data_IF_182027207668
#
_entry.id   IF_182027207668
#
_cell.length_a   1.000
_cell.length_b   1.000
_cell.length_c   1.000
_cell.angle_alpha   90.00
_cell.angle_beta   90.00
_cell.angle_gamma   90.00
#
_symmetry.space_group_name_H-M   'P 1'
#
loop_
_entity.id
_entity.type
_entity.pdbx_description
1 polymer ?
#
# COMPACT_ATOMS: atom_id res chain seq x y z
N UNK A 1 22.41 0.18 -36.89
CA UNK A 1 21.41 -0.48 -36.20
C UNK A 1 21.08 0.77 -34.76
N UNK A 2 20.08 1.52 -35.20
CA UNK A 2 19.74 2.64 -34.22
C UNK A 2 19.55 2.63 -32.97
N UNK A 3 20.26 2.39 -31.80
CA UNK A 3 19.93 2.21 -30.77
C UNK A 3 18.96 3.84 -30.14
N UNK A 4 18.08 3.78 -30.27
CA UNK A 4 17.38 5.40 -29.85
C UNK A 4 17.57 5.75 -28.46
N UNK A 5 18.33 6.52 -28.31
CA UNK A 5 18.97 7.19 -26.54
C UNK A 5 17.34 7.54 -26.31
N UNK A 6 17.07 6.71 -24.88
CA UNK A 6 16.00 7.59 -24.31
C UNK A 6 16.69 8.05 -23.20
N UNK A 7 16.53 9.24 -23.76
CA UNK A 7 16.88 10.52 -23.12
C UNK A 7 15.52 10.52 -21.65
N UNK A 8 16.47 10.10 -20.88
CA UNK A 8 15.72 9.97 -19.27
C UNK A 8 15.32 11.51 -19.51
N UNK A 9 13.71 11.52 -19.43
CA UNK A 9 13.66 13.05 -18.86
C UNK A 9 13.61 13.89 -17.29
N UNK A 10 13.60 14.85 -16.79
CA UNK A 10 13.41 15.33 -15.26
C UNK A 10 12.96 15.12 -14.97
N UNK A 11 11.60 14.66 -15.21
CA UNK A 11 10.36 13.83 -14.76
C UNK A 11 10.52 12.75 -13.86
N UNK A 12 11.53 11.70 -14.27
CA UNK A 12 11.93 10.77 -14.20
C UNK A 12 13.05 10.51 -12.89
N UNK A 13 13.91 11.58 -12.68
CA UNK A 13 14.25 11.84 -11.28
C UNK A 13 13.01 11.99 -10.37
N UNK A 14 12.56 12.72 -9.91
CA UNK A 14 11.59 13.40 -9.01
C UNK A 14 11.06 11.81 -8.81
N UNK A 15 10.47 11.10 -9.82
CA UNK A 15 9.47 9.99 -9.63
C UNK A 15 10.18 8.82 -8.87
N UNK A 16 11.44 8.78 -9.35
CA UNK A 16 12.17 7.76 -8.58
C UNK A 16 12.61 8.21 -7.20
N UNK A 17 12.60 9.41 -6.69
CA UNK A 17 12.99 9.83 -5.78
C UNK A 17 12.13 9.54 -4.67
N UNK A 18 10.58 9.90 -5.31
CA UNK A 18 9.36 9.74 -4.67
C UNK A 18 8.94 8.17 -4.26
N UNK A 19 9.17 7.28 -5.38
CA UNK A 19 9.13 5.92 -5.20
C UNK A 19 10.23 5.74 -4.38
N UNK A 20 11.57 5.80 -3.96
CA UNK A 20 12.19 5.86 -3.18
C UNK A 20 11.97 5.79 -1.87
N UNK A 21 11.56 6.99 -1.59
CA UNK A 21 10.81 7.52 -0.14
C UNK A 21 9.59 7.21 0.10
N UNK A 22 8.65 6.50 -0.49
CA UNK A 22 7.32 5.49 -0.26
C UNK A 22 8.43 3.90 0.27
N UNK A 23 8.84 3.63 -0.68
CA UNK A 23 9.69 2.43 -0.05
C UNK A 23 10.72 2.09 1.08
N UNK A 24 10.32 3.65 1.49
CA UNK A 24 11.76 3.97 2.77
C UNK A 24 11.44 3.20 4.14
N UNK A 25 10.02 2.89 3.91
CA UNK A 25 9.32 2.29 5.16
C UNK A 25 7.95 1.90 5.03
N UNK A 26 7.63 0.62 6.27
CA UNK A 26 6.60 -0.33 5.87
C UNK A 26 5.18 0.83 6.37
N UNK A 27 5.49 2.02 7.17
CA UNK A 27 4.66 2.57 7.30
C UNK A 27 4.41 3.65 6.39
N UNK A 28 5.21 3.93 5.25
CA UNK A 28 4.90 4.38 4.09
C UNK A 28 3.96 4.29 3.00
N UNK A 29 4.32 2.64 2.71
CA UNK A 29 4.07 2.01 2.08
C UNK A 29 2.22 1.49 2.51
N UNK A 30 2.36 1.19 4.25
CA UNK A 30 0.55 1.01 4.34
C UNK A 30 -0.38 2.42 3.84
N UNK A 31 0.51 3.87 4.35
CA UNK A 31 -0.18 4.51 3.70
C UNK A 31 -0.65 4.81 2.78
N UNK A 32 0.42 4.48 1.59
CA UNK A 32 0.00 4.69 0.35
C UNK A 32 -0.93 3.86 -0.24
N UNK A 33 -0.93 2.28 0.54
CA UNK A 33 -1.82 0.91 0.14
C UNK A 33 -3.27 1.44 0.45
N UNK A 34 -3.47 2.38 1.80
CA UNK A 34 -4.63 2.71 2.20
C UNK A 34 -5.32 3.82 1.30
N UNK A 35 -4.24 5.23 1.02
CA UNK A 35 -4.26 5.77 -0.07
C UNK A 35 -5.55 5.36 -1.53
N UNK A 36 -5.13 4.43 -1.89
CA UNK A 36 -5.63 3.66 -2.88
C UNK A 36 -6.84 2.87 -2.51
N UNK A 37 -7.01 1.96 -1.26
CA UNK A 37 -7.88 1.21 -1.12
C UNK A 37 -9.35 2.18 -0.17
N UNK A 38 -8.81 3.04 0.44
CA UNK A 38 -10.02 3.91 1.16
C UNK A 38 -10.66 4.27 0.48
N UNK A 39 -10.81 4.81 -1.21
CA UNK A 39 -11.83 5.28 -2.03
C UNK A 39 -12.36 4.38 -2.21
N UNK A 40 -12.01 2.96 -2.59
CA UNK A 40 -12.98 1.83 -2.68
C UNK A 40 -14.01 1.48 -1.35
N UNK A 41 -13.07 0.74 -0.11
CA UNK A 41 -14.06 1.21 1.29
C UNK A 41 -14.60 1.89 1.25
N UNK A 42 -14.85 3.20 1.12
CA UNK A 42 -16.29 4.16 1.31
C UNK A 42 -16.76 4.16 0.14
N UNK A 43 -16.64 3.84 -1.30
CA UNK A 43 -17.57 3.19 -2.39
C UNK A 43 -18.39 2.44 -1.49
N UNK A 44 -18.47 1.50 -1.37
CA UNK A 44 -19.10 0.23 -0.99
C UNK A 44 -19.64 0.96 0.43
N UNK A 45 -19.20 1.70 0.96
CA UNK A 45 -20.00 1.95 2.61
C UNK A 45 -20.65 2.86 2.02
N UNK A 46 -21.19 3.99 1.48
CA UNK A 46 -21.60 5.12 0.91
C UNK A 46 -22.80 4.64 -0.07
N UNK A 47 -22.31 3.85 -1.00
CA UNK A 47 -23.59 3.09 -1.63
C UNK A 47 -24.40 2.53 -0.86
N UNK A 48 -24.07 1.26 -0.37
CA UNK A 48 -25.07 0.82 0.45
C UNK A 48 -26.00 1.66 1.61
N UNK A 49 -25.16 2.65 2.06
CA UNK A 49 -25.82 3.74 3.21
C UNK A 49 -27.39 4.19 2.32
N UNK A 50 -26.70 4.97 1.15
CA UNK A 50 -27.15 5.35 0.39
C UNK A 50 -28.81 4.94 -0.12
N UNK A 51 -28.52 3.54 -0.47
CA UNK A 51 -29.39 2.51 -0.89
C UNK A 51 -30.42 1.98 0.32
N UNK A 52 -30.35 2.36 1.53
CA UNK A 52 -31.05 2.02 2.54
C UNK A 52 -31.16 3.60 2.63
N UNK A 53 -30.68 4.40 2.67
CA UNK A 53 -31.49 5.72 3.11
C UNK A 53 -32.38 5.98 2.07
N UNK A 54 -32.60 5.77 0.92
CA UNK A 54 -33.39 5.76 0.00
C UNK A 54 -34.48 4.55 -0.30
N UNK A 55 -34.36 4.00 0.58
CA UNK A 55 -35.49 2.55 0.27
C UNK A 55 -36.84 3.28 0.47
N UNK A 56 -37.63 3.98 0.61
CA UNK A 56 -38.66 4.07 0.22
C UNK A 56 -39.17 4.71 -1.48
N UNK A 57 -37.91 5.60 -1.65
CA UNK A 57 -37.90 5.71 -2.97
C UNK A 57 -37.58 4.78 -3.76
N UNK A 58 -36.74 4.25 -3.80
CA UNK A 58 -36.36 2.76 -4.42
C UNK A 58 -37.52 1.25 -4.70
N UNK A 59 -37.87 1.27 -3.61
CA UNK A 59 -38.91 0.32 -3.12
C UNK A 59 -40.39 1.05 -2.43
N UNK A 60 -41.34 1.56 -3.74
CA UNK A 60 -42.34 1.85 -3.08
C UNK A 60 -43.36 1.59 -1.57
N UNK A 61 -43.12 2.06 -0.37
CA UNK A 61 -44.49 1.80 0.38
C UNK A 61 -43.52 0.55 1.27
N UNK A 62 -42.13 0.51 1.44
CA UNK A 62 -41.05 -0.65 1.93
C UNK A 62 -41.35 -0.45 3.12
N UNK A 63 -41.11 0.86 3.89
CA UNK A 63 -41.51 0.75 5.63
C UNK A 63 -42.57 0.29 5.96
N UNK A 64 -43.52 0.57 5.20
CA UNK A 64 -45.16 0.50 5.28
C UNK A 64 -45.22 -1.32 5.48
N UNK A 65 -44.97 -1.94 4.23
CA UNK A 65 -44.96 -3.31 3.98
C UNK A 65 -44.05 -4.07 4.97
N UNK A 66 -42.85 -4.03 5.19
CA UNK A 66 -41.60 -4.64 5.83
C UNK A 66 -41.51 -5.09 7.06
N UNK A 67 -42.02 -3.20 7.96
CA UNK A 67 -40.99 -3.14 9.01
C UNK A 67 -42.20 -3.06 9.72
N UNK A 68 -42.01 -3.86 11.04
CA UNK A 68 -42.98 -4.11 12.41
C UNK A 68 -42.72 -3.04 13.23
N UNK A 69 -41.39 -2.42 13.77
CA UNK A 69 -40.63 -1.79 14.34
C UNK A 69 -40.06 -0.53 14.14
N UNK A 70 -41.31 0.82 13.74
CA UNK A 70 -41.29 1.94 13.04
C UNK A 70 -40.11 2.84 14.57
N UNK A 71 -40.31 2.23 15.02
CA UNK A 71 -39.82 3.39 16.60
C UNK A 71 -37.92 3.50 15.86
N UNK A 72 -37.49 2.54 15.73
CA UNK A 72 -36.05 2.11 15.38
C UNK A 72 -35.44 3.20 14.14
N UNK A 73 -37.13 3.34 13.14
CA UNK A 73 -35.83 4.07 12.23
C UNK A 73 -35.18 5.50 12.73
N UNK A 74 -35.70 6.62 13.11
CA UNK A 74 -34.55 7.59 13.61
C UNK A 74 -33.23 6.70 13.84
N UNK A 75 -32.87 5.98 14.48
CA UNK A 75 -31.58 5.86 15.09
C UNK A 75 -30.93 4.87 13.72
N UNK A 76 -31.44 4.30 13.08
CA UNK A 76 -30.92 3.86 11.68
C UNK A 76 -30.66 5.16 10.95
N UNK A 77 -31.32 6.61 10.67
CA UNK A 77 -31.16 7.09 9.66
C UNK A 77 -29.88 7.91 10.37
N UNK A 78 -29.74 8.24 11.24
CA UNK A 78 -28.60 8.67 11.82
C UNK A 78 -27.07 7.79 11.40
N UNK A 79 -27.39 6.72 12.03
CA UNK A 79 -26.44 5.88 12.14
C UNK A 79 -26.34 5.78 10.53
N UNK A 80 -26.49 5.84 9.66
CA UNK A 80 -26.32 5.65 7.82
C UNK A 80 -26.17 7.53 7.54
N UNK A 81 -26.31 8.40 7.96
CA UNK A 81 -25.65 9.68 7.64
C UNK A 81 -24.41 9.47 8.21
N UNK A 82 -24.21 8.90 9.48
CA UNK A 82 -22.85 8.86 9.73
C UNK A 82 -21.83 8.11 9.57
N UNK A 83 -22.39 6.94 8.33
CA UNK A 83 -21.40 5.90 7.84
C UNK A 83 -21.24 7.10 6.64
N UNK A 84 -21.95 7.91 5.89
CA UNK A 84 -21.52 8.72 4.66
C UNK A 84 -20.36 9.34 4.91
N UNK A 85 -20.92 10.16 6.50
CA UNK A 85 -19.95 11.68 6.97
C UNK A 85 -18.65 11.12 7.06
N UNK A 86 -18.60 9.38 8.06
CA UNK A 86 -17.22 8.93 8.50
C UNK A 86 -16.54 8.90 6.89
N UNK A 87 -16.90 7.78 5.82
CA UNK A 87 -16.38 6.98 4.84
C UNK A 87 -16.04 8.14 3.99
N UNK A 88 -16.78 9.75 4.04
CA UNK A 88 -16.07 10.47 3.41
C UNK A 88 -14.86 11.27 3.71
N UNK A 89 -14.88 11.41 5.31
CA UNK A 89 -13.79 11.81 5.92
C UNK A 89 -12.41 10.67 5.72
N UNK A 90 -12.30 9.77 6.04
CA UNK A 90 -11.79 8.72 5.85
C UNK A 90 -10.88 8.96 4.43
N UNK A 91 -11.63 9.29 3.26
CA UNK A 91 -11.15 9.46 1.94
C UNK A 91 -10.31 10.52 1.66
N UNK A 92 -11.19 11.55 2.36
CA UNK A 92 -10.46 12.97 2.21
C UNK A 92 -8.63 13.04 3.01
N UNK A 93 -8.89 12.35 4.30
CA UNK A 93 -7.71 12.24 5.01
C UNK A 93 -6.53 11.18 4.10
N UNK A 94 -6.87 9.81 3.82
CA UNK A 94 -6.28 9.05 3.01
C UNK A 94 -5.38 9.37 1.86
N UNK A 95 -6.38 10.51 0.66
CA UNK A 95 -6.07 10.92 -0.62
C UNK A 95 -4.85 11.97 -0.10
N UNK A 96 -5.68 12.99 0.53
CA UNK A 96 -4.70 14.32 1.02
C UNK A 96 -3.39 14.11 1.60
N UNK A 97 -2.07 14.20 0.30
CA UNK A 97 -0.39 13.57 1.01
C UNK A 97 -0.30 14.44 2.24
N UNK A 98 -0.78 15.56 2.80
CA UNK A 98 -0.56 16.65 3.70
C UNK A 98 -1.38 15.82 5.14
N UNK A 99 -2.06 15.25 5.36
CA UNK A 99 -3.23 14.79 6.13
C UNK A 99 -2.52 13.18 6.24
N UNK A 100 -2.17 12.38 5.69
CA UNK A 100 -1.82 11.32 5.42
C UNK A 100 -0.85 11.13 6.13
N UNK A 101 0.76 12.16 5.53
CA UNK A 101 1.72 11.83 6.45
C UNK A 101 1.61 11.65 8.40
N UNK A 102 0.77 12.73 8.69
CA UNK A 102 0.73 12.90 10.42
C UNK A 102 1.21 11.53 11.11
N UNK A 103 1.60 11.84 12.20
CA UNK A 103 2.50 10.90 12.96
C UNK A 103 1.10 9.85 13.37
N UNK A 104 0.13 10.90 13.68
CA UNK A 104 -1.53 9.84 14.40
C UNK A 104 -2.38 9.73 13.13
N UNK A 105 -2.49 9.59 12.06
CA UNK A 105 -2.74 9.63 10.87
C UNK A 105 -3.40 8.06 10.95
N UNK A 106 -2.81 7.14 11.23
CA UNK A 106 -3.30 5.83 10.92
C UNK A 106 -3.93 5.14 12.56
N UNK A 107 -3.85 5.97 13.58
CA UNK A 107 -4.93 6.24 14.38
C UNK A 107 -5.99 6.21 14.69
N UNK A 108 -6.10 8.10 14.00
CA UNK A 108 -7.16 8.67 13.34
C UNK A 108 -7.98 7.60 12.36
N UNK A 109 -7.56 7.05 11.59
CA UNK A 109 -8.27 6.09 10.75
C UNK A 109 -8.44 4.83 11.45
N UNK A 110 -7.68 4.46 12.02
CA UNK A 110 -8.54 3.35 12.96
C UNK A 110 -9.73 3.45 13.82
N UNK A 111 -9.46 4.75 14.68
CA UNK A 111 -10.38 5.06 15.48
C UNK A 111 -11.79 5.71 14.76
N UNK A 112 -11.81 6.14 12.95
CA UNK A 112 -12.54 6.28 12.16
C UNK A 112 -13.72 5.31 11.76
N UNK A 113 -12.79 4.17 11.17
CA UNK A 113 -13.21 2.96 11.12
C UNK A 113 -13.83 1.96 12.29
N UNK A 114 -13.71 2.45 13.63
CA UNK A 114 -14.26 1.55 14.17
C UNK A 114 -15.57 2.24 14.23
N UNK A 115 -16.00 3.49 15.00
CA UNK A 115 -16.86 4.51 14.76
C UNK A 115 -17.93 4.04 13.39
N UNK A 116 -17.40 3.78 12.37
CA UNK A 116 -17.86 3.25 10.82
C UNK A 116 -18.72 2.16 11.43
N UNK A 117 -17.79 1.11 11.65
CA UNK A 117 -18.31 -0.23 12.18
C UNK A 117 -19.32 -0.44 13.25
N UNK A 118 -19.16 0.48 14.41
CA UNK A 118 -20.29 0.83 15.08
C UNK A 118 -21.39 0.81 14.45
N UNK A 119 -21.83 1.98 13.72
CA UNK A 119 -22.81 2.30 13.32
C UNK A 119 -23.17 1.78 12.67
N UNK A 120 -22.53 0.62 11.33
CA UNK A 120 -22.66 -0.39 10.90
C UNK A 120 -23.53 -1.79 11.44
N UNK A 121 -22.96 -1.64 12.99
CA UNK A 121 -23.12 -2.98 13.90
C UNK A 121 -24.67 -2.41 14.19
N UNK A 122 -24.83 -1.32 14.73
CA UNK A 122 -25.96 -1.01 15.12
C UNK A 122 -27.32 -1.07 14.36
N UNK A 123 -26.46 -0.69 13.18
CA UNK A 123 -27.90 -0.81 11.67
C UNK A 123 -28.27 -1.99 11.14
N UNK A 124 -27.45 -3.13 11.27
CA UNK A 124 -27.34 -4.62 10.97
C UNK A 124 -28.11 -5.37 12.43
N UNK A 125 -27.76 -5.19 13.48
CA UNK A 125 -28.71 -5.41 14.70
C UNK A 125 -29.67 -5.03 14.51
N UNK A 126 -30.42 -3.81 13.89
CA UNK A 126 -31.55 -3.70 13.76
C UNK A 126 -32.52 -4.27 12.62
N UNK A 127 -31.94 -4.30 11.66
CA UNK A 127 -31.93 -4.93 10.62
C UNK A 127 -32.48 -6.59 10.32
N UNK A 128 -31.63 -7.10 11.47
CA UNK A 128 -31.68 -8.71 11.84
C UNK A 128 -32.46 -8.49 12.88
N UNK A 129 -32.80 -8.18 13.78
CA UNK A 129 -33.80 -8.62 15.08
C UNK A 129 -35.06 -8.22 14.50
N UNK A 130 -35.12 -6.58 14.98
CA UNK A 130 -36.16 -5.57 15.13
C UNK A 130 -37.31 -6.21 13.52
N UNK A 131 -36.20 -5.91 12.15
CA UNK A 131 -37.11 -6.15 11.23
C UNK A 131 -37.12 -7.55 10.35
N UNK A 132 -36.11 -8.54 11.00
CA UNK A 132 -35.98 -9.76 10.12
C UNK A 132 -36.04 -9.89 8.35
N UNK A 133 -35.10 -9.02 8.35
CA UNK A 133 -35.02 -8.95 6.61
C UNK A 133 -33.65 -9.60 6.46
N UNK A 134 -34.02 -10.53 5.25
CA UNK A 134 -32.93 -11.88 4.73
C UNK A 134 -31.72 -11.03 4.15
N UNK A 135 -32.09 -9.91 3.92
CA UNK A 135 -30.61 -9.35 3.09
C UNK A 135 -29.48 -8.86 3.79
N UNK A 136 -29.69 -8.46 5.40
CA UNK A 136 -29.23 -7.96 6.65
C UNK A 136 -27.67 -8.67 6.07
N UNK A 137 -28.14 -10.26 6.07
CA UNK A 137 -27.07 -11.40 6.07
C UNK A 137 -25.63 -11.24 5.30
N UNK A 138 -26.24 -10.97 4.03
CA UNK A 138 -25.41 -10.76 2.83
C UNK A 138 -24.64 -9.46 3.13
N UNK A 139 -25.84 -8.33 3.56
CA UNK A 139 -24.95 -6.87 3.67
C UNK A 139 -23.96 -7.10 4.45
N UNK A 140 -24.11 -7.52 5.55
CA UNK A 140 -22.57 -8.03 6.40
C UNK A 140 -21.59 -8.37 6.35
N UNK A 141 -21.77 -9.72 5.49
CA UNK A 141 -20.98 -10.21 4.90
C UNK A 141 -20.21 -9.75 3.41
N UNK A 142 -21.01 -8.53 2.81
CA UNK A 142 -20.14 -7.83 1.59
C UNK A 142 -19.13 -6.50 2.80
N UNK A 143 -19.95 -6.43 3.65
CA UNK A 143 -18.96 -4.99 4.13
C UNK A 143 -17.98 -5.68 4.75
N UNK A 144 -18.03 -6.96 5.74
CA UNK A 144 -16.81 -7.76 6.12
C UNK A 144 -15.32 -7.91 4.62
N UNK A 145 -16.42 -8.46 3.88
CA UNK A 145 -15.07 -8.97 2.74
C UNK A 145 -14.80 -7.53 2.09
N UNK A 146 -15.42 -6.29 1.94
CA UNK A 146 -14.78 -5.41 1.82
C UNK A 146 -13.68 -4.59 2.47
N UNK A 147 -14.07 -4.65 3.66
CA UNK A 147 -12.83 -4.31 4.90
C UNK A 147 -11.74 -5.16 4.89
N UNK A 148 -11.69 -6.56 4.87
CA UNK A 148 -11.02 -7.42 4.73
C UNK A 148 -10.59 -7.19 3.12
N UNK A 149 -10.46 -6.99 2.30
CA UNK A 149 -9.92 -6.36 0.94
C UNK A 149 -9.14 -5.14 0.95
N UNK A 150 -10.14 -4.12 1.59
CA UNK A 150 -9.25 -2.75 1.55
C UNK A 150 -8.57 -2.74 2.93
N UNK A 151 -8.63 -3.17 3.99
CA UNK A 151 -7.44 -3.01 5.47
C UNK A 151 -6.76 -4.04 5.33
N UNK A 152 -6.70 -5.55 4.58
CA UNK A 152 -5.23 -6.29 4.52
C UNK A 152 -3.92 -5.93 5.06
N UNK A 153 -3.29 -5.04 4.61
CA UNK A 153 -2.36 -4.30 5.14
C UNK A 153 -2.06 -3.74 6.57
N UNK A 154 -3.06 -3.02 7.29
CA UNK A 154 -3.19 -2.70 8.42
C UNK A 154 -3.96 -3.48 9.38
N UNK A 155 -3.26 -4.09 10.11
CA UNK A 155 -4.22 -5.11 11.18
C UNK A 155 -4.94 -4.44 12.33
N UNK A 156 -4.39 -2.76 13.04
CA UNK A 156 -5.52 -2.57 14.06
C UNK A 156 -6.85 -2.17 13.06
N UNK A 157 -6.83 -1.36 11.69
CA UNK A 157 -7.80 -1.34 11.49
C UNK A 157 -8.79 -2.24 10.64
N UNK A 158 -8.03 -3.34 10.88
CA UNK A 158 -9.35 -4.64 10.28
C UNK A 158 -9.61 -5.02 11.67
N UNK A 159 -9.19 -5.21 12.88
CA UNK A 159 -9.72 -5.74 13.95
C UNK A 159 -10.57 -4.34 14.40
N UNK A 160 -10.85 -3.08 14.04
CA UNK A 160 -11.82 -1.69 14.43
C UNK A 160 -12.74 -2.46 13.75
N UNK A 161 -13.02 -2.46 12.46
CA UNK A 161 -13.80 -2.66 11.42
C UNK A 161 -14.76 -4.23 11.49
N UNK A 162 -13.64 -4.77 11.35
CA UNK A 162 -14.84 -6.01 11.79
C UNK A 162 -15.33 -6.84 13.16
N UNK A 163 -14.46 -6.26 14.32
CA UNK A 163 -14.92 -7.37 15.57
C UNK A 163 -16.24 -6.50 15.70
N UNK A 164 -16.77 -5.09 15.62
CA UNK A 164 -18.07 -5.13 16.13
C UNK A 164 -19.05 -5.30 15.38
N UNK A 165 -18.88 -5.56 14.05
CA UNK A 165 -20.28 -6.60 12.92
C UNK A 165 -19.74 -8.08 13.34
N UNK A 166 -18.94 -8.68 13.42
CA UNK A 166 -18.50 -9.95 13.95
C UNK A 166 -19.19 -10.49 15.15
N UNK A 167 -19.12 -9.71 16.23
CA UNK A 167 -19.81 -9.87 17.26
C UNK A 167 -21.51 -9.75 17.03
N UNK A 168 -21.50 -8.26 16.73
CA UNK A 168 -23.43 -7.96 16.32
C UNK A 168 -23.76 -9.51 15.46
N UNK A 169 -23.26 -9.67 14.39
CA UNK A 169 -23.98 -10.82 13.47
C UNK A 169 -24.08 -11.99 14.40
N UNK A 170 -22.69 -13.09 15.30
CA UNK A 170 -23.36 -13.40 16.01
C UNK A 170 -24.41 -13.00 17.69
N UNK A 171 -24.64 -12.22 17.99
CA UNK A 171 -25.47 -12.14 18.72
C UNK A 171 -26.77 -12.19 18.28
N UNK A 172 -26.91 -11.26 17.36
CA UNK A 172 -28.61 -11.47 16.79
C UNK A 172 -28.97 -12.81 15.94
N UNK A 173 -28.33 -13.63 15.63
CA UNK A 173 -28.20 -14.74 15.18
C UNK A 173 -28.81 -16.02 16.09
N UNK A 174 -27.69 -15.99 17.39
CA UNK A 174 -28.26 -16.53 18.97
C UNK A 174 -29.56 -15.96 19.21
N UNK A 175 -29.79 -14.79 19.26
CA UNK A 175 -31.01 -14.09 19.76
C UNK A 175 -32.75 -14.70 18.59
N UNK A 176 -32.28 -14.84 17.18
CA UNK A 176 -33.30 -14.95 16.46
C UNK A 176 -33.27 -16.86 16.69
N UNK A 177 -32.23 -17.67 16.41
CA UNK A 177 -32.94 -19.03 16.85
C UNK A 177 -32.38 -19.29 18.43
N UNK A 178 -33.63 -19.18 19.40
CA UNK A 178 -33.67 -19.01 20.57
C UNK A 178 -33.51 -20.39 21.00
N UNK A 179 -33.43 -22.05 20.21
CA UNK A 179 -33.28 -23.11 20.58
C UNK A 179 -31.94 -23.39 20.78
N UNK A 180 -31.62 -22.77 20.48
CA UNK A 180 -29.33 -23.02 20.25
C UNK A 180 -29.07 -23.89 19.43
N UNK A 181 -29.57 -23.45 18.15
CA UNK A 181 -29.69 -24.52 16.79
C UNK A 181 -27.79 -24.60 16.30
N UNK A 182 -27.12 -25.42 16.86
CA UNK A 182 -26.04 -26.39 16.40
C UNK A 182 -25.74 -25.59 15.26
N UNK A 183 -26.35 -25.31 14.31
CA UNK A 183 -26.48 -25.23 12.84
C UNK A 183 -25.83 -24.05 12.49
N UNK A 184 -26.32 -23.03 13.01
CA UNK A 184 -25.82 -21.48 13.17
C UNK A 184 -24.60 -21.18 13.66
N UNK A 185 -24.30 -21.83 14.77
CA UNK A 185 -23.08 -21.78 15.10
C UNK A 185 -21.88 -22.07 14.21
N UNK A 186 -22.40 -23.47 13.57
CA UNK A 186 -21.77 -24.04 12.72
C UNK A 186 -21.18 -23.47 11.59
N UNK A 187 -22.52 -22.98 10.93
CA UNK A 187 -22.16 -21.97 10.02
C UNK A 187 -21.20 -20.58 10.12
N UNK A 188 -21.60 -20.22 11.65
CA UNK A 188 -20.71 -18.83 11.85
C UNK A 188 -19.21 -19.21 11.92
N UNK A 189 -18.85 -20.18 12.27
CA UNK A 189 -17.49 -20.86 12.80
C UNK A 189 -16.97 -20.93 11.26
N UNK A 190 -17.73 -21.84 10.62
CA UNK A 190 -17.10 -21.60 9.10
C UNK A 190 -16.95 -20.46 8.34
N UNK A 191 -17.59 -19.72 8.17
CA UNK A 191 -17.90 -17.99 8.39
C UNK A 191 -16.12 -17.46 8.50
N UNK A 192 -15.91 -17.41 10.22
CA UNK A 192 -15.30 -17.14 10.32
C UNK A 192 -13.81 -17.78 10.00
N UNK A 193 -13.47 -18.65 10.02
CA UNK A 193 -12.59 -19.69 9.39
C UNK A 193 -12.16 -19.48 8.07
N UNK A 194 -13.10 -18.69 6.88
CA UNK A 194 -13.03 -18.43 5.73
C UNK A 194 -12.60 -17.08 5.94
N UNK A 195 -13.23 -15.89 6.81
CA UNK A 195 -12.41 -14.74 6.72
C UNK A 195 -10.79 -14.82 7.41
N UNK A 196 -10.49 -15.64 8.52
CA UNK A 196 -9.27 -15.68 8.92
C UNK A 196 -8.30 -16.37 7.76
N UNK A 197 -8.70 -17.29 7.45
CA UNK A 197 -7.91 -17.76 6.22
C UNK A 197 -7.86 -17.04 5.07
N UNK A 198 -8.42 -16.31 4.72
CA UNK A 198 -8.55 -15.14 4.08
C UNK A 198 -7.72 -13.97 4.22
N UNK A 199 -7.83 -13.93 5.52
CA UNK A 199 -6.63 -12.67 5.73
C UNK A 199 -5.35 -13.00 5.95
N UNK A 200 -4.72 -14.60 5.69
CA UNK A 200 -3.73 -14.95 6.15
C UNK A 200 -3.20 -15.02 4.66
N UNK A 201 -4.37 -15.16 3.55
CA UNK A 201 -3.58 -15.12 2.47
C UNK A 201 -3.30 -13.85 2.18
N UNK A 202 -4.29 -13.24 2.11
CA UNK A 202 -4.02 -11.44 2.04
C UNK A 202 -2.42 -11.08 2.28
N UNK A 203 -2.18 -11.20 3.43
CA UNK A 203 -1.23 -11.15 4.39
C UNK A 203 0.19 -11.62 3.51
N UNK A 204 0.06 -12.78 3.57
CA UNK A 204 1.07 -13.33 2.87
C UNK A 204 1.31 -12.66 1.06
N UNK A 205 0.46 -12.91 0.60
CA UNK A 205 1.00 -12.18 -0.57
C UNK A 205 1.44 -10.33 -0.33
N UNK A 206 0.74 -9.90 0.84
CA UNK A 206 1.60 -8.83 1.26
C UNK A 206 3.05 -8.50 1.41
N UNK A 207 3.47 -10.14 2.09
CA UNK A 207 4.81 -10.04 3.06
C UNK A 207 5.60 -10.52 1.56
N UNK A 208 5.08 -11.07 0.67
CA UNK A 208 5.71 -12.04 -0.69
C UNK A 208 6.27 -10.36 -1.78
N UNK A 209 4.82 -9.84 -1.46
CA UNK A 209 5.39 -8.73 -2.43
C UNK A 209 6.18 -7.70 -2.01
N UNK A 210 6.13 -7.33 -0.89
CA UNK A 210 7.55 -6.86 -0.01
C UNK A 210 9.26 -7.09 0.02
N UNK A 211 9.09 -8.23 0.23
CA UNK A 211 10.39 -9.26 0.02
C UNK A 211 10.69 -9.39 -1.28
N UNK A 212 9.86 -9.43 -2.63
CA UNK A 212 10.09 -9.53 -3.71
C UNK A 212 10.54 -8.14 -3.98
N UNK A 213 10.06 -6.43 -3.93
CA UNK A 213 10.49 -5.57 -4.03
C UNK A 213 11.83 -5.54 -3.63
N UNK A 214 12.23 -6.13 -2.41
CA UNK A 214 13.46 -5.77 -1.72
C UNK A 214 14.64 -5.93 -2.79
N UNK A 215 14.43 -7.72 -2.99
CA UNK A 215 15.43 -8.33 -3.63
C UNK A 215 15.65 -7.53 -4.93
N UNK A 216 14.36 -7.34 -5.66
CA UNK A 216 14.83 -6.50 -6.87
C UNK A 216 15.40 -5.26 -6.92
N UNK A 217 15.28 -4.50 -5.77
CA UNK A 217 16.13 -3.46 -5.35
C UNK A 217 17.36 -3.41 -5.05
N UNK A 218 17.78 -4.76 -4.68
CA UNK A 218 19.29 -5.07 -4.49
C UNK A 218 19.95 -5.73 -5.62
N UNK A 219 19.26 -6.34 -6.63
CA UNK A 219 19.48 -6.84 -7.89
C UNK A 219 19.92 -5.35 -8.86
N UNK A 220 18.50 -4.93 -8.90
CA UNK A 220 19.05 -3.34 -9.85
C UNK A 220 20.24 -2.45 -8.92
N UNK A 221 20.75 -2.29 -7.51
CA UNK A 221 21.82 -1.67 -7.04
C UNK A 221 23.04 -2.26 -7.71
N UNK A 222 22.90 -3.82 -7.92
CA UNK A 222 24.08 -4.91 -7.92
C UNK A 222 24.29 -4.74 -9.30
N UNK A 223 23.01 -4.56 -10.31
CA UNK A 223 23.43 -4.14 -11.80
C UNK A 223 24.15 -2.95 -12.04
N UNK A 224 22.98 -1.98 -11.52
CA UNK A 224 24.15 -0.53 -11.52
C UNK A 224 25.64 -0.56 -11.12
N UNK A 225 26.33 -1.06 -10.22
CA UNK A 225 27.30 -1.51 -9.81
C UNK A 225 28.34 -1.91 -10.65
N UNK A 226 27.55 -2.96 -11.47
CA UNK A 226 28.30 -3.70 -12.56
C UNK A 226 28.52 -3.19 -13.99
N UNK A 227 27.52 -2.50 -14.20
CA UNK A 227 27.19 -1.49 -15.57
C UNK A 227 28.04 -0.33 -15.55
N UNK A 228 28.36 0.46 -14.06
CA UNK A 228 28.97 2.16 -14.25
C UNK A 228 30.32 1.90 -13.83
N UNK A 229 30.98 0.44 -13.08
CA UNK A 229 32.22 0.20 -12.87
C UNK A 229 33.11 -0.27 -13.85
N UNK A 230 34.75 -0.61 -13.72
CA UNK A 230 35.54 -0.89 -14.59
C UNK A 230 36.06 -2.30 -13.94
N UNK A 231 35.84 -3.78 -14.67
CA UNK A 231 36.30 -4.62 -13.90
C UNK A 231 37.33 -4.84 -13.14
N UNK A 232 38.21 -4.27 -13.76
CA UNK A 232 39.94 -4.45 -13.56
C UNK A 232 39.92 -3.40 -12.02
N UNK A 233 39.50 -2.02 -12.21
CA UNK A 233 40.22 -1.11 -11.52
C UNK A 233 39.14 -0.55 -10.51
N UNK A 234 37.48 -1.28 -10.53
CA UNK A 234 36.80 -0.82 -9.58
C UNK A 234 36.08 0.75 -9.84
N UNK A 235 36.77 1.29 -10.67
CA UNK A 235 36.70 3.06 -10.90
C UNK A 235 35.34 3.12 -12.25
N UNK A 236 34.95 4.29 -11.71
CA UNK A 236 33.76 4.65 -12.81
C UNK A 236 34.33 4.23 -14.48
N UNK A 237 33.56 3.19 -15.04
CA UNK A 237 33.59 2.81 -16.56
C UNK A 237 33.61 4.28 -17.17
N UNK A 238 33.72 4.49 -18.60
CA UNK A 238 33.30 5.03 -19.51
C UNK A 238 31.75 5.71 -19.62
N UNK A 239 31.16 4.71 -19.41
CA UNK A 239 29.36 5.06 -19.49
C UNK A 239 29.01 5.61 -18.53
N UNK A 240 29.72 5.09 -17.16
CA UNK A 240 29.45 6.64 -16.16
C UNK A 240 30.31 7.42 -15.94
N UNK A 241 31.79 7.83 -16.45
CA UNK A 241 31.90 9.36 -16.82
C UNK A 241 30.80 10.18 -17.74
N UNK A 242 31.31 9.13 -19.40
CA UNK A 242 30.33 10.45 -20.29
C UNK A 242 28.66 11.02 -19.46
N UNK A 243 27.35 10.07 -18.55
CA UNK A 243 26.36 10.25 -17.92
C UNK A 243 26.65 11.31 -17.20
N UNK A 244 27.60 11.61 -16.34
CA UNK A 244 28.78 12.44 -15.28
C UNK A 244 28.51 13.37 -15.83
N UNK A 245 29.53 13.93 -16.83
CA UNK A 245 30.05 14.83 -17.63
C UNK A 245 28.37 15.31 -18.65
N UNK A 246 27.31 14.50 -18.76
CA UNK A 246 26.27 15.17 -19.21
C UNK A 246 25.66 15.77 -18.04
N UNK A 247 25.55 15.28 -16.90
CA UNK A 247 24.26 16.10 -16.37
C UNK A 247 25.56 17.15 -15.62
N UNK A 248 26.53 16.74 -15.31
CA UNK A 248 27.47 18.30 -14.78
C UNK A 248 27.40 19.93 -16.28
N UNK A 249 26.90 19.32 -17.23
CA UNK A 249 26.82 19.99 -18.30
C UNK A 249 25.72 20.89 -18.31
N UNK A 250 24.53 20.32 -18.14
CA UNK A 250 23.01 20.85 -17.55
C UNK A 250 22.97 21.97 -16.32
N UNK A 251 24.42 21.57 -15.37
CA UNK A 251 24.29 22.49 -14.14
C UNK A 251 24.82 24.01 -14.68
N UNK A 252 25.57 24.28 -16.07
CA UNK A 252 26.31 25.28 -15.62
C UNK A 252 27.35 25.79 -15.50
N UNK A 253 27.77 24.87 -14.52
CA UNK A 253 28.76 25.40 -13.17
C UNK A 253 30.20 25.10 -14.26
N UNK A 254 31.50 25.74 -13.67
CA UNK A 254 32.80 25.92 -13.99
C UNK A 254 33.34 24.37 -13.70
N UNK A 255 33.83 23.96 -14.61
CA UNK A 255 34.24 22.54 -14.28
C UNK A 255 35.55 22.16 -14.78
N UNK A 256 36.43 21.44 -14.58
CA UNK A 256 37.82 21.42 -14.90
C UNK A 256 38.18 19.27 -14.96
N UNK A 257 38.41 19.20 -16.31
CA UNK A 257 38.51 17.82 -16.46
C UNK A 257 40.06 17.15 -16.39
N UNK A 258 40.52 16.53 -16.02
CA UNK A 258 41.93 15.81 -15.95
C UNK A 258 41.79 14.47 -16.59
N UNK A 259 42.86 13.89 -17.53
CA UNK A 259 43.24 13.04 -17.97
C UNK A 259 44.19 12.66 -18.12
N UNK A 260 44.18 11.58 -17.47
CA UNK A 260 45.59 10.81 -16.46
C UNK A 260 45.95 9.61 -17.64
N UNK A 261 47.23 9.22 -18.22
CA UNK A 261 47.85 7.96 -18.59
C UNK A 261 49.42 7.43 -17.76
N UNK A 262 49.50 5.98 -17.78
CA UNK A 262 50.26 5.88 -17.18
C UNK A 262 51.42 5.96 -18.37
N UNK A 263 52.51 6.43 -17.73
CA UNK A 263 54.21 7.01 -19.04
C UNK A 263 54.45 5.44 -18.87
N UNK A 264 55.21 4.54 -20.57
CA UNK A 264 55.64 3.58 -20.45
C UNK A 264 55.06 2.61 -20.45
N UNK A 265 53.24 2.28 -20.26
CA UNK A 265 52.33 0.94 -19.77
C UNK A 265 53.25 0.01 -21.20
N UNK A 266 53.17 0.60 -21.94
CA UNK A 266 53.08 -1.06 -23.11
C UNK A 266 54.83 -1.74 -22.80
N UNK A 267 55.50 -1.12 -22.54
CA UNK A 267 56.99 -1.34 -22.42
C UNK A 267 56.53 -2.25 -21.14
N UNK A 268 56.48 -1.64 -19.81
CA UNK A 268 55.82 -2.64 -18.36
C UNK A 268 54.71 -4.12 -19.05
N UNK A 269 54.13 -3.80 -19.77
CA UNK A 269 53.54 -5.20 -20.18
C UNK A 269 54.28 -6.39 -21.45
N UNK A 270 54.80 -5.58 -21.55
CA UNK A 270 55.47 -6.57 -22.31
C UNK A 270 57.29 -6.80 -22.07
N UNK A 271 57.91 -6.96 -21.22
CA UNK A 271 58.38 -7.08 -19.78
C UNK A 271 57.97 -7.90 -18.87
N UNK A 272 57.14 -7.71 -18.24
CA UNK A 272 56.52 -8.21 -17.08
C UNK A 272 55.52 -9.12 -17.66
N UNK A 273 54.49 -9.23 -18.48
CA UNK A 273 53.24 -9.78 -18.96
C UNK A 273 51.95 -9.15 -18.16
N UNK A 274 51.05 -9.27 -18.84
CA UNK A 274 49.58 -8.54 -19.28
C UNK A 274 49.38 -8.88 -17.91
N UNK A 275 49.36 -10.11 -16.87
CA UNK A 275 48.81 -9.86 -15.55
C UNK A 275 49.49 -8.92 -14.29
N UNK A 276 50.83 -8.40 -14.40
CA UNK A 276 51.58 -7.59 -14.02
C UNK A 276 51.27 -6.02 -14.32
N UNK A 277 51.02 -5.83 -15.96
CA UNK A 277 49.84 -4.56 -16.50
C UNK A 277 48.62 -4.48 -15.42
N UNK A 278 47.99 -5.59 -15.25
CA UNK A 278 46.57 -5.02 -14.66
C UNK A 278 46.83 -5.09 -13.16
N UNK A 279 47.82 -5.71 -12.41
CA UNK A 279 47.70 -5.07 -10.92
C UNK A 279 48.50 -3.71 -11.21
N UNK A 280 49.51 -3.42 -11.88
CA UNK A 280 49.60 -2.01 -11.75
C UNK A 280 48.40 -0.93 -12.28
N UNK A 281 47.62 -1.51 -13.17
CA UNK A 281 46.44 -0.25 -13.38
C UNK A 281 45.94 -0.51 -11.92
N UNK A 282 45.39 -1.56 -11.59
CA UNK A 282 45.19 -2.01 -9.65
C UNK A 282 45.60 -0.99 -9.05
N UNK A 283 46.70 -1.09 -8.65
CA UNK A 283 46.96 -0.25 -7.68
C UNK A 283 46.82 1.49 -8.24
N UNK A 284 47.33 1.92 -10.14
CA UNK A 284 47.23 3.29 -9.45
C UNK A 284 45.98 4.02 -9.37
N UNK A 285 44.67 3.27 -9.53
CA UNK A 285 43.38 3.38 -9.58
C UNK A 285 43.05 3.45 -8.10
N UNK A 286 43.86 2.61 -7.43
CA UNK A 286 43.49 2.67 -5.83
C UNK A 286 44.24 3.76 -5.40
N UNK A 287 45.51 4.56 -5.54
CA UNK A 287 46.06 5.27 -5.45
C UNK A 287 45.06 6.61 -5.49
N UNK A 288 44.89 6.99 -6.57
CA UNK A 288 43.94 7.91 -7.55
C UNK A 288 42.58 7.91 -6.89
N UNK A 289 41.97 7.04 -6.52
CA UNK A 289 40.82 6.92 -4.99
C UNK A 289 41.07 7.29 -3.66
N UNK A 290 42.17 6.82 -3.55
CA UNK A 290 42.60 7.24 -1.97
C UNK A 290 42.72 8.80 -2.16
N UNK A 291 43.49 9.35 -3.30
CA UNK A 291 43.82 10.60 -3.16
C UNK A 291 42.39 12.14 -3.46
N UNK A 292 40.99 11.40 -3.72
CA UNK A 292 40.34 12.28 -4.48
C UNK A 292 39.30 11.83 -2.90
N UNK A 293 38.57 13.21 -2.63
CA UNK A 293 37.58 12.99 -1.65
C UNK A 293 36.34 12.49 -2.33
N UNK A 294 35.98 11.06 -1.31
CA UNK A 294 34.72 10.49 -1.58
C UNK A 294 33.41 12.04 -1.45
N UNK A 295 32.42 11.98 -2.37
CA UNK A 295 31.10 12.25 -2.09
C UNK A 295 30.22 11.27 -1.38
#
# INVERSE_FOLDING_TARGET
MNVQRHDRQPGDHVARQQRAALWATKDNVQRHALSMSMPWLAFVNIAFALMIFFRNFIFTYFDKKLLTHRAVIPYIEVALIAVIIISAILVIIAVTPRLAQGRYTLNIITGLLLALSLCWSLSNYCFIFFWTLPFAWPLLVILMTTGLTALYHHWPGIIAFMLPMWVTALLAGVQIHYDGEFRFLTLWAIFTAILLYGRRILQRWYDEAWDTHQENMQLIQRLESIANRDALTGTANRRALNAFLAQLWEQKAPLALMMIDVDYFKRYNDHYGHQAGDDCLSSVAQVLKMAVRAE
#
